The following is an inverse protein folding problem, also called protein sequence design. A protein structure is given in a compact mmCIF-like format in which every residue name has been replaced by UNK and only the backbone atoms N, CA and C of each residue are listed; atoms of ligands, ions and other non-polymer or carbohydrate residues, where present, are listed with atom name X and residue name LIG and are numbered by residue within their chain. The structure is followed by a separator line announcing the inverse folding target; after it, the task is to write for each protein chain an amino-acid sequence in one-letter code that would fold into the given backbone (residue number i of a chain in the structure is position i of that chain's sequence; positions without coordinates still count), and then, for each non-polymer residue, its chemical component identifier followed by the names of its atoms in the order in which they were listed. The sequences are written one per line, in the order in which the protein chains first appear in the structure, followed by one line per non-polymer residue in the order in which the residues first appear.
data_IF_300543216153
#
_entry.id   IF_300543216153
#
_cell.length_a   1.000
_cell.length_b   1.000
_cell.length_c   1.000
_cell.angle_alpha   90.00
_cell.angle_beta   90.00
_cell.angle_gamma   90.00
#
_symmetry.space_group_name_H-M   'P 1'
#
loop_
_entity.id
_entity.type
_entity.pdbx_description
1 polymer ?
#
# COMPACT_ATOMS: atom_id res chain seq x y z
N UNK A 1 -15.55 2.20 -12.32
CA UNK A 1 -14.85 0.83 -11.44
C UNK A 1 -13.49 1.18 -10.53
N UNK A 2 -14.28 0.34 -9.50
CA UNK A 2 -12.51 0.39 -8.20
C UNK A 2 -11.79 -0.04 -8.71
N UNK A 3 -10.17 0.68 -9.02
CA UNK A 3 -9.06 0.49 -8.94
C UNK A 3 -8.64 0.18 -7.78
N UNK A 4 -7.47 -0.94 -7.92
CA UNK A 4 -6.95 -1.38 -6.69
C UNK A 4 -5.44 -0.99 -6.95
N UNK A 5 -4.73 -0.09 -6.27
CA UNK A 5 -3.08 -0.10 -6.55
C UNK A 5 -2.43 -0.79 -5.63
N UNK A 6 -1.41 -1.39 -5.72
CA UNK A 6 -0.94 -2.41 -4.55
C UNK A 6 0.70 -2.39 -4.61
N UNK A 7 0.93 -2.76 -3.42
CA UNK A 7 2.70 -3.16 -3.57
C UNK A 7 2.88 -4.40 -3.01
N UNK A 8 3.70 -5.40 -3.29
CA UNK A 8 4.10 -6.54 -3.14
C UNK A 8 5.44 -7.07 -3.48
N UNK A 9 6.21 -6.82 -2.53
CA UNK A 9 7.65 -7.45 -2.36
C UNK A 9 8.06 -9.01 -3.35
N UNK A 10 9.22 -9.60 -3.65
CA UNK A 10 9.58 -10.78 -4.06
C UNK A 10 8.47 -12.31 -3.25
N UNK A 11 8.26 -11.50 -1.91
CA UNK A 11 7.80 -13.08 -1.30
C UNK A 11 6.23 -12.85 -1.78
N UNK A 12 5.91 -11.79 -2.36
CA UNK A 12 4.46 -12.05 -3.56
C UNK A 12 3.34 -12.08 -2.39
N UNK A 13 3.01 -12.44 -1.30
CA UNK A 13 2.02 -12.26 -0.43
C UNK A 13 1.00 -11.13 -0.78
N UNK A 14 0.79 -9.80 -0.85
CA UNK A 14 0.33 -8.90 -1.38
C UNK A 14 -0.50 -9.46 -2.45
N UNK A 15 0.48 -9.91 -3.39
CA UNK A 15 0.13 -10.14 -5.03
C UNK A 15 -0.84 -11.33 -4.94
N UNK A 16 -0.47 -12.14 -4.18
CA UNK A 16 -1.16 -13.64 -4.05
C UNK A 16 -2.92 -13.20 -3.70
N UNK A 17 -3.05 -12.38 -2.71
CA UNK A 17 -4.00 -11.74 -2.10
C UNK A 17 -4.99 -10.97 -3.16
N UNK A 18 -4.53 -9.83 -4.44
CA UNK A 18 -4.82 -9.38 -5.02
C UNK A 18 -5.43 -10.00 -6.51
N UNK A 19 -4.72 -10.71 -6.89
CA UNK A 19 -5.28 -12.08 -7.95
C UNK A 19 -6.19 -12.47 -7.28
N UNK A 20 -6.25 -12.68 -6.39
CA UNK A 20 -7.71 -13.68 -5.82
C UNK A 20 -9.02 -12.29 -5.88
N UNK A 21 -8.83 -11.89 -5.85
CA UNK A 21 -9.72 -10.71 -5.56
C UNK A 21 -10.70 -10.17 -7.11
N UNK A 22 -10.36 -10.79 -7.97
CA UNK A 22 -10.88 -10.51 -9.50
C UNK A 22 -10.74 -9.66 -9.86
N UNK A 23 -10.61 -8.41 -9.16
CA UNK A 23 -10.64 -6.94 -9.70
C UNK A 23 -9.73 -6.37 -10.04
N UNK A 24 -9.67 -5.21 -11.22
CA UNK A 24 -8.51 -4.35 -11.93
C UNK A 24 -7.83 -3.91 -11.05
N UNK A 25 -6.17 -4.16 -11.11
CA UNK A 25 -5.83 -3.77 -9.97
C UNK A 25 -4.01 -2.92 -10.74
N UNK A 26 -3.43 -2.22 -10.47
CA UNK A 26 -2.02 -1.60 -10.76
C UNK A 26 -0.87 -1.90 -9.74
N UNK A 27 0.17 -2.94 -10.20
CA UNK A 27 1.28 -2.82 -8.98
C UNK A 27 2.41 -1.89 -9.07
N UNK A 28 2.36 -1.14 -8.25
CA UNK A 28 3.58 -0.98 -7.98
C UNK A 28 4.71 -1.61 -8.22
N UNK A 29 5.63 -0.63 -8.97
CA UNK A 29 7.00 -1.70 -9.49
C UNK A 29 7.50 -1.78 -8.23
N UNK A 30 8.49 -3.35 -8.27
CA UNK A 30 9.14 -3.76 -6.71
C UNK A 30 10.77 -2.81 -7.54
N UNK A 31 11.13 -2.32 -8.54
CA UNK A 31 12.58 -1.90 -8.65
C UNK A 31 11.86 -0.90 -8.19
N UNK A 32 12.88 -0.12 -7.28
CA UNK A 32 12.82 1.60 -7.24
C UNK A 32 12.93 2.59 -8.01
N UNK A 33 13.75 2.35 -8.79
CA UNK A 33 13.97 3.29 -10.08
C UNK A 33 13.09 2.93 -10.93
N UNK A 34 11.90 2.29 -11.39
CA UNK A 34 10.92 2.26 -11.83
C UNK A 34 9.62 3.13 -11.19
N UNK A 35 8.95 4.26 -11.89
CA UNK A 35 7.89 4.63 -11.36
C UNK A 35 6.46 4.69 -12.34
N UNK A 36 5.51 4.55 -11.68
CA UNK A 36 4.27 4.78 -12.40
C UNK A 36 3.55 5.80 -12.21
N UNK A 37 2.02 6.13 -12.49
CA UNK A 37 0.87 7.29 -12.18
C UNK A 37 -0.18 6.19 -12.37
N UNK A 38 -1.02 7.00 -11.76
CA UNK A 38 -3.00 6.32 -11.98
C UNK A 38 -3.66 7.58 -12.29
N UNK A 39 -4.38 7.22 -13.27
CA UNK A 39 -5.14 8.42 -13.45
C UNK A 39 -6.59 8.65 -12.98
N UNK A 40 -7.41 7.71 -12.41
CA UNK A 40 -8.21 7.25 -11.93
C UNK A 40 -8.39 6.89 -10.36
N UNK A 41 -9.11 7.65 -9.44
CA UNK A 41 -9.15 6.75 -7.90
C UNK A 41 -9.43 5.34 -7.71
N UNK A 42 -8.41 5.08 -6.69
CA UNK A 42 -7.98 3.83 -5.78
C UNK A 42 -7.70 3.39 -4.45
N UNK A 43 -8.02 2.32 -4.20
CA UNK A 43 -7.83 1.96 -2.67
C UNK A 43 -6.37 1.52 -2.81
N UNK A 44 -5.69 1.53 -1.99
CA UNK A 44 -4.39 1.41 -1.72
C UNK A 44 -4.30 0.05 -0.82
N UNK A 45 -3.34 -1.21 -1.60
CA UNK A 45 -2.93 -2.33 -0.48
C UNK A 45 -1.68 -2.56 -0.51
N UNK A 46 -1.02 -2.17 0.84
CA UNK A 46 0.20 -2.44 1.14
C UNK A 46 0.55 -3.55 2.26
N UNK A 47 1.42 -3.97 2.52
CA UNK A 47 1.79 -4.89 3.43
C UNK A 47 2.97 -3.73 4.64
N UNK A 48 2.67 -4.37 5.86
CA UNK A 48 3.53 -3.65 6.76
C UNK A 48 5.13 -3.63 6.72
N UNK A 49 6.40 -3.46 6.87
CA UNK A 49 7.67 -3.82 7.89
C UNK A 49 8.08 -3.32 8.61
N UNK A 50 9.33 -3.19 8.81
CA UNK A 50 9.84 -2.25 9.92
C UNK A 50 9.24 -3.31 11.60
N UNK A 51 9.20 -4.38 11.37
CA UNK A 51 9.39 -5.47 12.77
C UNK A 51 9.34 -4.91 13.59
N UNK A 52 8.20 -4.33 14.28
CA UNK A 52 7.49 -3.27 15.71
C UNK A 52 7.64 -1.85 15.17
N UNK A 53 8.25 -1.48 14.84
CA UNK A 53 8.59 0.46 14.89
C UNK A 53 7.57 1.23 13.37
N UNK A 54 7.28 2.19 14.05
CA UNK A 54 6.75 3.12 12.83
C UNK A 54 7.74 2.98 12.12
N UNK A 55 9.17 3.61 12.35
CA UNK A 55 10.22 3.61 10.88
C UNK A 55 10.15 2.53 10.32
N UNK A 56 9.93 2.72 8.79
CA UNK A 56 10.25 1.51 7.87
C UNK A 56 8.87 0.67 7.93
N UNK A 57 7.49 0.66 8.64
CA UNK A 57 6.12 0.35 8.52
C UNK A 57 5.65 0.80 6.73
N UNK A 58 6.05 2.08 6.09
CA UNK A 58 5.89 1.38 4.88
C UNK A 58 6.64 1.08 3.84
N UNK A 59 6.45 0.57 2.96
CA UNK A 59 7.67 0.16 1.79
C UNK A 59 8.15 1.50 1.09
N UNK A 60 9.34 1.35 0.32
CA UNK A 60 10.02 2.51 0.25
C UNK A 60 9.10 2.96 -1.26
N UNK A 61 8.91 1.63 -1.95
CA UNK A 61 8.15 1.83 -3.32
C UNK A 61 7.00 2.79 -3.27
N UNK A 62 6.04 2.02 -1.84
CA UNK A 62 4.74 3.11 -1.84
C UNK A 62 4.93 4.18 -1.57
N UNK A 63 5.73 5.10 -0.30
CA UNK A 63 6.32 6.19 0.12
C UNK A 63 6.64 7.05 -1.15
N UNK A 64 7.21 6.68 -2.24
CA UNK A 64 8.21 7.18 -3.64
C UNK A 64 6.41 7.54 -4.18
N UNK A 65 5.50 6.50 -4.34
CA UNK A 65 4.43 6.28 -5.48
C UNK A 65 3.30 7.07 -4.37
N UNK A 66 3.38 7.54 -3.38
CA UNK A 66 2.54 8.74 -2.70
C UNK A 66 3.12 9.90 -2.23
N UNK A 67 4.30 10.21 -2.53
CA UNK A 67 5.04 11.66 -2.63
C UNK A 67 4.78 12.02 -4.16
N UNK A 68 4.59 11.31 -5.28
CA UNK A 68 3.92 12.12 -6.76
C UNK A 68 2.86 12.89 -6.10
N UNK A 69 2.51 13.78 -5.83
CA UNK A 69 0.88 14.62 -5.63
C UNK A 69 -0.10 14.11 -6.35
N UNK A 70 0.28 13.68 -7.62
CA UNK A 70 -0.93 13.58 -8.87
C UNK A 70 -1.34 12.16 -8.23
N UNK A 71 -0.66 10.96 -7.75
CA UNK A 71 -1.00 9.89 -7.46
C UNK A 71 -1.88 10.10 -6.12
N UNK A 72 -1.06 10.67 -5.08
CA UNK A 72 -1.31 10.97 -3.74
C UNK A 72 -3.29 11.70 -4.11
N UNK A 73 -3.79 12.38 -4.78
CA UNK A 73 -4.44 13.04 -4.56
C UNK A 73 -5.85 11.95 -4.91
N UNK A 74 -5.59 10.84 -5.47
CA UNK A 74 -6.54 9.97 -5.93
C UNK A 74 -6.98 8.90 -5.43
N UNK A 75 -5.94 8.51 -3.75
CA UNK A 75 -6.04 7.78 -2.70
C UNK A 75 -7.66 7.83 -2.41
N UNK A 76 -8.18 6.61 -2.30
CA UNK A 76 -9.91 7.15 -1.51
C UNK A 76 -9.71 5.89 -0.08
N UNK A 77 -8.65 5.21 0.03
CA UNK A 77 -8.43 4.31 1.77
C UNK A 77 -7.12 3.37 1.40
N UNK A 78 -6.79 3.27 2.18
CA UNK A 78 -5.71 1.83 2.71
C UNK A 78 -6.33 0.76 2.97
N UNK A 79 -5.55 -0.15 2.78
CA UNK A 79 -5.82 -1.96 3.71
C UNK A 79 -4.20 -2.24 4.00
N UNK A 80 -4.03 -2.59 4.93
CA UNK A 80 -2.81 -3.36 5.35
C UNK A 80 -2.59 -4.48 5.63
N UNK A 81 -1.34 -5.01 4.61
CA UNK A 81 -1.66 -6.52 5.34
C UNK A 81 -0.22 -6.76 5.89
N UNK A 82 -0.26 -8.05 7.02
CA UNK A 82 0.54 -7.89 7.83
C UNK A 82 0.74 -9.28 8.57
N UNK A 83 1.45 -9.33 9.65
CA UNK A 83 1.15 -10.67 10.10
C UNK A 83 0.79 -10.45 12.22
N UNK A 84 0.05 -11.30 12.19
CA UNK A 84 -0.73 -10.58 14.07
C UNK A 84 0.47 -10.92 14.68
N UNK A 85 1.48 -11.74 14.65
CA UNK A 85 2.32 -12.46 15.48
C UNK A 85 3.43 -11.09 15.57
N UNK A 86 3.11 -9.43 15.48
CA UNK A 86 3.79 -8.39 15.48
C UNK A 86 3.32 -7.70 16.47
N UNK A 87 1.73 -8.09 17.10
CA UNK A 87 0.98 -7.30 18.14
C UNK A 87 0.39 -6.00 17.42
N UNK A 88 0.86 -4.74 18.13
CA UNK A 88 0.62 -3.79 17.96
C UNK A 88 0.77 -3.30 16.40
N UNK A 89 1.88 -3.39 16.07
CA UNK A 89 2.44 -3.33 14.90
C UNK A 89 2.12 -4.03 13.67
N UNK A 90 1.08 -4.94 14.06
CA UNK A 90 0.31 -5.99 12.85
C UNK A 90 -0.32 -4.32 12.11
N UNK A 91 -0.19 -4.87 10.92
CA UNK A 91 -1.03 -3.56 9.61
C UNK A 91 -0.72 -2.01 10.16
N UNK A 92 0.49 -1.57 10.86
CA UNK A 92 1.38 -0.37 11.22
C UNK A 92 1.44 0.84 9.99
N UNK A 93 1.90 0.02 8.65
CA UNK A 93 2.04 0.69 7.30
C UNK A 93 0.09 1.60 7.40
N UNK A 94 -0.88 1.06 7.02
CA UNK A 94 -2.55 1.25 6.99
C UNK A 94 -2.54 2.92 7.87
N UNK A 95 -1.92 2.72 9.28
CA UNK A 95 -1.99 4.00 10.14
C UNK A 95 -1.44 5.23 9.77
N UNK A 96 0.11 4.90 9.22
CA UNK A 96 0.95 6.12 8.84
C UNK A 96 0.45 6.31 7.38
N UNK A 97 -0.14 6.09 6.54
CA UNK A 97 -0.82 6.18 5.46
C UNK A 97 -1.84 7.13 5.49
N UNK A 98 -3.01 6.56 5.99
CA UNK A 98 -4.18 7.23 6.84
C UNK A 98 -4.15 8.79 7.54
N UNK A 99 -3.08 8.53 8.66
CA UNK A 99 -2.67 9.63 9.06
C UNK A 99 -1.83 10.96 8.25
N UNK A 100 -1.29 10.16 7.45
CA UNK A 100 -0.65 11.40 6.29
C UNK A 100 -1.06 11.71 4.81
N UNK A 101 -1.99 10.72 4.34
CA UNK A 101 -2.56 11.08 3.39
C UNK A 101 -4.04 11.32 3.59
N UNK A 102 -4.43 11.70 4.88
CA UNK A 102 -6.19 11.95 5.55
C UNK A 102 -7.13 11.09 4.67
N UNK A 103 -6.94 9.64 4.54
CA UNK A 103 -7.98 9.01 3.88
C UNK A 103 -8.56 7.26 4.86
N UNK A 104 -9.61 7.33 4.67
CA UNK A 104 -10.25 5.73 5.47
C UNK A 104 -9.07 4.78 5.89
N UNK A 105 -8.54 4.25 6.86
CA UNK A 105 -7.87 2.40 7.13
C UNK A 105 -8.98 2.04 7.21
N UNK A 106 -9.10 1.27 5.85
CA UNK A 106 -10.37 0.28 5.71
C UNK A 106 -10.50 -1.19 5.81
N UNK A 107 -9.04 -1.60 6.32
CA UNK A 107 -8.68 -2.95 6.72
C UNK A 107 -7.44 -3.36 6.98
#
# INVERSE_FOLDING_TARGET
MSLIVYFSSSSENTHRFVQRLGLPAVRIPLNEREHIQVDEPYILIVPSYGGGGTAGAVPRQAIRFLNDPHNRQLIRGVIAAGNRNFGEAYGRAGDVIKQKCGVPYLY
#
